data_IF_692824117189
#
_entry.id   IF_692824117189
#
_cell.length_a   1.000
_cell.length_b   1.000
_cell.length_c   1.000
_cell.angle_alpha   90.00
_cell.angle_beta   90.00
_cell.angle_gamma   90.00
#
_symmetry.space_group_name_H-M   'P 1'
#
loop_
_entity.id
_entity.type
_entity.pdbx_description
1 polymer ?
#
# COMPACT_ATOMS: atom_id res chain seq x y z
N UNK A 1 -27.50 -15.86 -6.76
CA UNK A 1 -26.27 -15.32 -6.21
C UNK A 1 -24.95 -14.56 -6.63
N UNK A 2 -24.81 -13.71 -7.28
CA UNK A 2 -23.83 -13.36 -7.81
C UNK A 2 -22.38 -13.13 -6.88
N UNK A 3 -21.21 -13.95 -6.82
CA UNK A 3 -20.39 -14.11 -6.13
C UNK A 3 -19.41 -13.10 -7.29
N UNK A 4 -19.48 -11.94 -5.70
CA UNK A 4 -17.93 -11.12 -6.50
C UNK A 4 -16.77 -11.58 -5.50
N UNK A 5 -15.79 -11.86 -6.48
CA UNK A 5 -14.24 -12.01 -5.95
C UNK A 5 -13.80 -10.59 -5.18
N UNK A 6 -13.43 -11.13 -4.03
CA UNK A 6 -12.86 -9.80 -3.21
C UNK A 6 -11.96 -9.49 -4.72
N UNK A 7 -12.15 -8.01 -4.39
CA UNK A 7 -10.86 -7.13 -5.47
C UNK A 7 -9.70 -6.70 -4.34
N UNK A 8 -8.56 -7.45 -4.59
CA UNK A 8 -7.45 -7.54 -3.45
C UNK A 8 -6.95 -5.82 -4.13
N UNK A 9 -7.24 -5.08 -4.85
CA UNK A 9 -7.09 -3.48 -4.91
C UNK A 9 -7.51 -2.20 -4.29
N UNK A 10 -6.56 -1.61 -3.80
CA UNK A 10 -6.69 -0.34 -2.74
C UNK A 10 -6.55 0.65 -3.37
N UNK A 11 -7.19 1.49 -3.12
CA UNK A 11 -6.77 2.98 -3.14
C UNK A 11 -6.32 4.02 -2.09
N UNK A 12 -4.91 4.14 -2.17
CA UNK A 12 -4.42 5.06 -1.35
C UNK A 12 -4.04 6.58 -1.30
N UNK A 13 -4.63 7.37 -0.61
CA UNK A 13 -4.58 8.92 -0.47
C UNK A 13 -3.42 9.22 0.43
N UNK A 14 -2.75 10.09 0.40
CA UNK A 14 -1.92 10.83 1.24
C UNK A 14 -1.62 12.10 0.73
N UNK A 15 -1.52 12.76 2.03
CA UNK A 15 -1.05 14.40 2.41
C UNK A 15 0.14 14.45 2.70
N UNK A 16 0.65 15.46 2.49
CA UNK A 16 2.15 16.10 3.27
C UNK A 16 2.31 17.29 3.05
N UNK A 17 2.91 17.76 4.25
CA UNK A 17 3.04 19.39 4.12
C UNK A 17 4.28 19.39 4.45
N UNK A 18 4.96 20.53 4.41
CA UNK A 18 6.40 20.78 4.52
C UNK A 18 7.04 22.20 5.58
N UNK A 19 7.57 22.06 6.55
CA UNK A 19 6.86 23.55 7.82
C UNK A 19 8.41 24.63 7.66
N UNK A 20 8.82 25.32 7.72
CA UNK A 20 9.35 26.03 7.98
C UNK A 20 10.33 26.65 9.57
N UNK A 21 11.14 26.69 10.07
CA UNK A 21 11.28 26.57 11.38
C UNK A 21 10.65 27.36 12.49
N UNK A 22 9.87 27.63 12.09
CA UNK A 22 8.67 28.56 13.33
C UNK A 22 7.46 27.56 13.07
N UNK A 23 7.65 26.49 12.54
CA UNK A 23 6.37 25.55 12.59
C UNK A 23 4.81 25.81 11.08
N UNK A 24 5.09 26.66 10.71
CA UNK A 24 4.50 27.31 9.45
C UNK A 24 4.88 26.69 8.27
N UNK A 25 3.15 26.07 7.89
CA UNK A 25 3.47 25.17 6.48
C UNK A 25 3.20 26.21 4.97
N UNK A 26 4.80 25.82 4.40
CA UNK A 26 5.44 26.49 3.16
C UNK A 26 5.33 25.85 1.80
N UNK A 27 5.04 24.10 2.01
CA UNK A 27 4.49 23.50 0.83
C UNK A 27 3.40 22.78 1.24
N UNK A 28 2.63 22.23 0.42
CA UNK A 28 1.30 20.69 0.80
C UNK A 28 1.75 20.42 -0.77
N UNK A 29 1.59 18.80 -0.66
CA UNK A 29 1.33 17.91 -1.58
C UNK A 29 -0.05 16.68 -1.46
N UNK A 30 -0.18 16.17 -2.39
CA UNK A 30 -1.38 15.11 -2.57
C UNK A 30 -1.08 13.99 -3.51
N UNK A 31 -1.09 12.86 -3.10
CA UNK A 31 -0.87 11.74 -3.60
C UNK A 31 -1.71 10.68 -4.29
N UNK A 32 -2.16 9.86 -5.25
CA UNK A 32 -2.86 8.60 -4.90
C UNK A 32 -2.22 7.37 -5.40
N UNK A 33 -2.26 6.34 -4.64
CA UNK A 33 -2.07 5.00 -5.20
C UNK A 33 -2.92 4.08 -5.28
N UNK A 34 -2.92 3.49 -6.70
CA UNK A 34 -3.42 2.14 -6.53
C UNK A 34 -2.57 1.03 -6.73
N UNK A 35 -2.82 0.18 -5.47
CA UNK A 35 -2.19 -0.95 -4.85
C UNK A 35 -2.89 -2.17 -4.86
N UNK A 36 -2.30 -3.17 -5.69
CA UNK A 36 -2.70 -4.78 -5.43
C UNK A 36 -2.05 -5.50 -4.60
N UNK A 37 -2.31 -6.15 -3.78
CA UNK A 37 -2.28 -7.21 -2.81
C UNK A 37 -2.22 -8.13 -3.84
N UNK A 38 -0.81 -9.14 -4.00
CA UNK A 38 -0.51 -10.44 -4.62
C UNK A 38 -0.62 -11.41 -3.67
N UNK A 39 -1.04 -12.74 -4.46
CA UNK A 39 -0.80 -13.94 -3.67
C UNK A 39 0.33 -14.39 -3.32
N UNK A 40 1.79 -13.67 -3.61
CA UNK A 40 3.14 -14.06 -3.02
C UNK A 40 3.30 -13.75 -1.30
N UNK A 41 3.80 -13.70 -0.92
CA UNK A 41 4.76 -13.41 0.50
C UNK A 41 6.05 -12.39 -0.62
N UNK A 42 6.30 -11.53 0.51
CA UNK A 42 7.28 -10.40 0.05
C UNK A 42 8.65 -11.50 0.13
N UNK A 43 8.85 -12.22 0.59
CA UNK A 43 10.04 -13.50 0.52
C UNK A 43 9.10 -14.62 0.22
N UNK A 44 9.69 -15.08 -1.39
CA UNK A 44 8.89 -16.03 -2.25
C UNK A 44 9.90 -17.72 -1.58
N UNK A 45 10.42 -18.02 -0.88
CA UNK A 45 10.51 -18.89 -0.04
C UNK A 45 9.53 -19.67 0.70
N UNK A 46 8.88 -18.43 1.32
CA UNK A 46 7.43 -18.98 2.06
C UNK A 46 6.74 -19.06 0.41
N UNK A 47 5.90 -19.96 0.21
CA UNK A 47 5.01 -20.42 -0.75
C UNK A 47 3.73 -19.48 -0.28
N UNK A 48 3.14 -19.10 -1.40
CA UNK A 48 1.54 -18.69 -1.07
C UNK A 48 1.01 -19.13 -0.75
N UNK A 49 0.94 -20.58 -1.03
CA UNK A 49 -0.17 -21.29 -0.19
C UNK A 49 -0.41 -21.93 1.29
N UNK A 50 0.99 -21.15 1.66
CA UNK A 50 1.49 -21.97 3.32
C UNK A 50 0.76 -20.61 4.31
N UNK A 51 0.03 -21.51 5.17
CA UNK A 51 -0.56 -20.16 6.51
C UNK A 51 0.54 -19.70 6.97
N UNK A 52 0.09 -18.67 7.23
CA UNK A 52 0.79 -17.26 8.12
C UNK A 52 1.87 -18.04 9.27
N UNK A 53 0.58 -18.75 10.38
CA UNK A 53 1.44 -19.60 11.34
C UNK A 53 2.63 -20.19 10.84
N UNK A 54 2.64 -21.36 9.49
CA UNK A 54 4.02 -21.40 9.38
C UNK A 54 5.02 -20.98 8.66
N UNK A 55 4.79 -19.57 8.27
CA UNK A 55 5.72 -18.48 7.92
C UNK A 55 7.37 -18.72 8.55
N UNK A 56 7.70 -19.05 7.54
CA UNK A 56 9.34 -19.25 8.05
C UNK A 56 10.25 -18.25 8.16
N UNK A 57 9.64 -17.15 7.19
CA UNK A 57 10.42 -15.78 6.97
C UNK A 57 10.13 -14.20 7.87
N UNK A 58 11.30 -13.75 8.87
CA UNK A 58 10.78 -12.57 9.50
C UNK A 58 10.27 -11.67 8.62
N UNK A 59 10.59 -11.38 7.48
CA UNK A 59 9.82 -10.46 6.84
C UNK A 59 8.45 -10.76 6.57
N UNK A 60 8.23 -11.71 6.35
CA UNK A 60 6.60 -11.97 5.70
C UNK A 60 6.18 -12.27 7.11
N UNK A 61 6.19 -12.66 8.33
CA UNK A 61 5.69 -12.36 9.20
C UNK A 61 5.24 -10.87 9.86
N UNK A 62 6.88 -10.17 9.87
CA UNK A 62 6.51 -8.64 10.05
C UNK A 62 5.04 -7.70 9.29
N UNK A 63 5.52 -8.02 7.66
CA UNK A 63 5.12 -7.42 6.63
C UNK A 63 4.04 -8.16 5.58
N UNK A 64 3.78 -9.38 5.81
CA UNK A 64 3.17 -10.03 4.99
C UNK A 64 3.28 -10.84 3.46
N UNK A 65 2.17 -10.49 2.83
CA UNK A 65 1.71 -10.97 1.42
C UNK A 65 2.70 -9.19 0.51
N UNK A 66 3.12 -9.58 -0.59
CA UNK A 66 3.30 -8.39 -1.30
C UNK A 66 2.43 -7.58 -1.74
N UNK A 67 2.32 -6.26 -1.66
CA UNK A 67 1.50 -5.12 -2.42
C UNK A 67 2.45 -4.81 -3.58
N UNK A 68 2.06 -4.68 -4.93
CA UNK A 68 2.43 -4.10 -6.20
C UNK A 68 1.21 -2.91 -6.43
N UNK A 69 2.31 -2.12 -6.76
CA UNK A 69 1.79 -0.67 -7.13
C UNK A 69 1.52 -0.52 -8.77
N UNK A 70 0.04 -0.37 -8.60
CA UNK A 70 -0.58 -0.22 -9.87
C UNK A 70 -0.52 0.85 -10.60
N UNK A 71 -0.58 2.17 -10.40
CA UNK A 71 -0.84 3.25 -10.62
C UNK A 71 -0.65 4.37 -9.53
N UNK A 72 0.45 5.53 -9.87
CA UNK A 72 0.87 6.70 -9.16
C UNK A 72 0.11 7.60 -10.02
N UNK A 73 -0.43 8.98 -9.00
CA UNK A 73 -0.63 9.89 -9.38
C UNK A 73 -0.67 11.48 -8.52
N UNK A 74 0.13 12.30 -8.88
CA UNK A 74 0.02 13.65 -7.93
C UNK A 74 -1.45 14.18 -8.42
N UNK A 75 -2.07 14.62 -6.77
CA UNK A 75 -3.38 15.28 -6.99
C UNK A 75 -3.25 16.55 -7.18
N UNK A 76 -4.15 17.70 -7.62
CA UNK A 76 -4.26 18.90 -7.07
C UNK A 76 -4.51 19.07 -5.88
N UNK A 77 -4.82 20.15 -5.13
CA UNK A 77 -5.87 20.13 -3.92
C UNK A 77 -6.94 20.15 -4.00
N UNK A 78 -7.40 20.31 -5.36
CA UNK A 78 -8.88 20.45 -5.89
C UNK A 78 -9.63 19.41 -5.46
N UNK A 79 -8.64 18.51 -5.37
CA UNK A 79 -8.95 16.89 -5.86
C UNK A 79 -9.60 16.16 -4.93
N UNK A 80 -9.00 16.78 -4.05
CA UNK A 80 -9.74 15.62 -2.46
C UNK A 80 -10.64 16.20 -2.02
#
# INVERSE_FOLDING_TARGET
PVLSARSDSFIIRSYGEALDSNGKVIAQAWCEAVVERQRDYLDTDDTADLPADGLSKTVNRNFGRRFKMISFRWLNSREI
#
